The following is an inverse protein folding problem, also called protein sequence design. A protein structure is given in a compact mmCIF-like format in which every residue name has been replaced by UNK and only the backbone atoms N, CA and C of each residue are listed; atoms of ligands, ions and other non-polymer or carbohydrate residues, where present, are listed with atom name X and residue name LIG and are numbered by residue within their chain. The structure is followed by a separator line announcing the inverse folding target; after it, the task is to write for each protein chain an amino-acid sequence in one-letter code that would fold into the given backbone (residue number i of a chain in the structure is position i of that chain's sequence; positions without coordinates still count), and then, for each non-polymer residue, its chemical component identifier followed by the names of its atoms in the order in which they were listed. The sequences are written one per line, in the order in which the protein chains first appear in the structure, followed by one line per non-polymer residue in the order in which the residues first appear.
data_IF_662385900937
#
_entry.id   IF_662385900937
#
_cell.length_a   1.000
_cell.length_b   1.000
_cell.length_c   1.000
_cell.angle_alpha   90.00
_cell.angle_beta   90.00
_cell.angle_gamma   90.00
#
_symmetry.space_group_name_H-M   'P 1'
#
loop_
_entity.id
_entity.type
_entity.pdbx_description
1 polymer ?
#
# COMPACT_ATOMS: atom_id res chain seq x y z
N UNK A 1 15.94 -3.05 -2.29
CA UNK A 1 14.95 -3.44 -2.79
C UNK A 1 14.02 -3.13 -3.80
N UNK A 2 13.28 -3.95 -4.49
CA UNK A 2 12.71 -3.51 -5.98
C UNK A 2 11.10 -3.43 -5.89
N UNK A 3 10.83 -2.03 -6.24
CA UNK A 3 9.80 -1.45 -6.02
C UNK A 3 9.42 -1.08 -7.55
N UNK A 4 7.94 -0.98 -7.55
CA UNK A 4 7.48 -0.70 -9.29
C UNK A 4 6.12 0.50 -8.85
N UNK A 5 6.50 1.59 -9.46
CA UNK A 5 5.70 2.32 -9.93
C UNK A 5 4.49 2.68 -10.87
N UNK A 6 3.04 2.36 -10.97
CA UNK A 6 2.62 2.26 -12.06
C UNK A 6 2.95 3.32 -13.23
N UNK A 7 2.03 3.12 -14.46
CA UNK A 7 2.29 4.56 -15.25
C UNK A 7 1.47 4.93 -15.15
N UNK A 8 -0.17 5.44 -14.82
CA UNK A 8 -0.70 6.01 -14.09
C UNK A 8 -0.63 6.65 -12.52
N UNK A 9 -0.98 7.78 -12.70
CA UNK A 9 -0.62 8.88 -11.44
C UNK A 9 -1.85 9.73 -10.87
N UNK A 10 -1.91 10.41 -9.90
CA UNK A 10 -3.49 10.84 -9.85
C UNK A 10 -3.09 11.75 -9.04
N UNK A 11 -3.66 13.32 -9.61
CA UNK A 11 -3.10 14.33 -9.07
C UNK A 11 -4.81 15.12 -8.41
N UNK A 12 -6.07 14.36 -8.56
CA UNK A 12 -7.24 15.13 -7.85
C UNK A 12 -8.26 13.76 -7.85
N UNK A 13 -9.11 13.40 -7.00
CA UNK A 13 -10.65 12.87 -7.10
C UNK A 13 -10.27 11.93 -6.06
N UNK A 14 -10.86 10.64 -6.76
CA UNK A 14 -10.78 9.54 -6.52
C UNK A 14 -10.50 8.48 -6.43
N UNK A 15 -9.60 6.97 -6.01
CA UNK A 15 -9.13 6.19 -6.70
C UNK A 15 -8.87 4.76 -6.12
N UNK A 16 -8.83 3.80 -6.58
CA UNK A 16 -8.88 2.90 -5.86
C UNK A 16 -8.51 1.60 -6.85
N UNK A 17 -7.77 0.43 -5.80
CA UNK A 17 -7.38 -0.70 -6.68
C UNK A 17 -7.14 -1.50 -5.70
N UNK A 18 -7.06 -2.75 -6.06
CA UNK A 18 -7.12 -4.39 -5.06
C UNK A 18 -5.72 -4.71 -5.60
N UNK A 19 -5.58 -5.15 -4.31
CA UNK A 19 -4.04 -6.35 -4.91
C UNK A 19 -3.94 -7.34 -4.16
N UNK A 20 -3.84 -8.92 -4.95
CA UNK A 20 -3.40 -9.74 -4.45
C UNK A 20 -2.12 -10.15 -3.87
N UNK A 21 -2.58 -10.83 -2.45
CA UNK A 21 -1.51 -10.56 -1.52
C UNK A 21 -1.39 -12.48 -1.08
N UNK A 22 -2.16 -13.01 -1.51
CA UNK A 22 -2.34 -14.03 -0.57
C UNK A 22 -0.47 -15.19 -1.10
N UNK A 23 -0.84 -16.07 -0.05
CA UNK A 23 0.33 -16.99 -0.15
C UNK A 23 1.72 -16.32 -0.10
N UNK A 24 1.86 -14.57 0.35
CA UNK A 24 2.70 -13.88 0.75
C UNK A 24 3.76 -14.02 2.54
N UNK A 25 4.29 -13.73 2.61
CA UNK A 25 5.34 -13.54 3.69
C UNK A 25 5.57 -12.66 3.66
N UNK A 26 6.03 -11.60 2.94
CA UNK A 26 6.53 -10.16 2.61
C UNK A 26 5.60 -9.27 2.12
N UNK A 27 5.26 -8.34 2.21
CA UNK A 27 5.06 -7.28 1.28
C UNK A 27 4.95 -5.85 1.93
N UNK A 28 4.59 -5.06 0.42
CA UNK A 28 4.67 -3.71 0.95
C UNK A 28 3.67 -2.87 -0.16
N UNK A 29 2.31 -2.37 0.09
CA UNK A 29 1.32 -1.66 -0.43
C UNK A 29 0.84 -0.22 0.02
N UNK A 30 0.51 0.60 -0.95
CA UNK A 30 0.46 1.71 -0.83
C UNK A 30 0.53 2.60 -2.23
N UNK A 31 0.43 4.06 -1.26
CA UNK A 31 0.82 4.98 -2.68
C UNK A 31 2.23 5.78 -2.57
N UNK A 32 2.61 6.63 -3.42
CA UNK A 32 3.84 7.67 -3.30
C UNK A 32 3.88 8.61 -4.24
N UNK A 33 4.41 9.65 -3.51
CA UNK A 33 4.59 10.94 -4.73
C UNK A 33 5.56 10.91 -5.58
N UNK A 34 5.53 11.72 -6.86
CA UNK A 34 6.64 11.64 -8.00
C UNK A 34 7.70 11.76 -7.09
N UNK A 35 7.88 12.72 -6.69
CA UNK A 35 9.49 12.96 -5.97
C UNK A 35 10.43 12.34 -5.13
N UNK A 36 9.29 11.17 -4.54
CA UNK A 36 10.27 10.25 -3.83
C UNK A 36 11.06 9.81 -4.24
N UNK A 37 12.26 10.16 -3.50
CA UNK A 37 13.94 9.17 -3.29
C UNK A 37 13.83 7.93 -3.42
N UNK A 38 13.98 7.19 -4.54
CA UNK A 38 14.05 5.69 -4.18
C UNK A 38 15.49 4.87 -4.22
N UNK A 39 16.61 5.59 -3.44
CA UNK A 39 17.45 5.39 -2.91
C UNK A 39 17.14 5.03 -1.09
N UNK A 40 16.28 5.46 -0.58
CA UNK A 40 16.36 5.91 1.07
C UNK A 40 16.01 4.16 1.57
N UNK A 41 16.06 4.56 2.88
CA UNK A 41 16.03 3.39 3.65
C UNK A 41 14.47 2.90 4.16
N UNK A 42 14.31 1.83 3.80
CA UNK A 42 12.46 1.41 4.19
C UNK A 42 12.16 2.40 5.11
N UNK A 43 12.70 2.85 6.87
CA UNK A 43 12.68 3.44 7.82
C UNK A 43 12.25 5.01 7.34
N UNK A 44 13.07 5.55 5.76
CA UNK A 44 11.79 6.38 5.36
C UNK A 44 10.71 6.86 5.16
N UNK A 45 9.66 5.35 5.32
CA UNK A 45 8.99 5.46 4.15
C UNK A 45 7.54 6.45 4.85
N UNK A 46 7.66 6.98 5.21
CA UNK A 46 6.48 7.92 6.17
C UNK A 46 5.56 9.05 5.05
N UNK A 47 4.38 9.45 5.56
CA UNK A 47 3.11 10.37 4.80
C UNK A 47 4.34 11.32 4.72
N UNK A 48 5.18 12.29 5.76
CA UNK A 48 6.00 12.97 5.90
C UNK A 48 6.80 13.35 4.56
N UNK A 49 7.24 11.94 4.07
CA UNK A 49 8.31 11.74 3.32
C UNK A 49 7.73 11.58 2.01
N UNK A 50 6.40 11.16 1.68
CA UNK A 50 5.30 11.39 0.70
C UNK A 50 5.15 10.43 0.65
N UNK A 51 5.14 9.02 1.00
CA UNK A 51 4.86 7.72 0.91
C UNK A 51 4.11 7.02 2.01
N UNK A 52 3.03 6.36 1.60
CA UNK A 52 1.69 6.00 2.29
C UNK A 52 1.62 4.45 2.25
N UNK A 53 2.37 4.04 3.04
CA UNK A 53 2.77 1.79 2.88
C UNK A 53 1.91 1.55 3.91
N UNK A 54 1.76 0.36 3.53
CA UNK A 54 0.88 -0.64 4.86
C UNK A 54 2.20 -1.70 4.17
N UNK A 55 2.75 -2.01 5.62
CA UNK A 55 3.87 -2.84 5.28
C UNK A 55 3.18 -4.25 5.87
N UNK A 56 3.25 -5.79 5.06
CA UNK A 56 3.71 -6.52 5.87
C UNK A 56 4.70 -8.06 5.93
N UNK A 57 4.98 -8.24 7.11
CA UNK A 57 6.31 -9.37 7.51
C UNK A 57 6.09 -10.02 8.46
N UNK A 58 6.73 -11.32 8.29
CA UNK A 58 5.82 -12.63 9.31
C UNK A 58 5.26 -12.01 10.82
N UNK A 59 4.11 -12.20 10.03
CA UNK A 59 2.56 -12.20 10.62
C UNK A 59 2.70 -10.54 11.43
N UNK A 60 3.48 -9.67 11.28
CA UNK A 60 3.35 -8.38 11.72
C UNK A 60 3.09 -7.35 10.60
N UNK A 61 1.72 -6.49 10.70
CA UNK A 61 1.13 -5.72 9.73
C UNK A 61 1.51 -4.31 10.17
N UNK A 62 2.00 -3.53 9.30
CA UNK A 62 2.61 -2.13 10.34
C UNK A 62 2.32 -0.93 8.81
N UNK A 63 1.47 -0.16 9.77
CA UNK A 63 1.69 1.06 8.65
C UNK A 63 2.72 1.95 8.77
N UNK A 64 3.54 2.42 7.98
CA UNK A 64 4.76 3.34 8.19
C UNK A 64 4.83 4.79 8.71
N UNK A 65 4.56 5.21 9.40
CA UNK A 65 4.14 6.76 10.30
C UNK A 65 5.62 7.01 10.91
N UNK A 66 5.78 7.98 11.58
CA UNK A 66 6.53 8.40 13.11
C UNK A 66 5.68 8.61 14.22
N UNK A 67 5.35 7.91 14.82
CA UNK A 67 6.13 6.47 15.24
C UNK A 67 5.20 5.47 14.15
N UNK A 68 5.71 4.31 14.25
CA UNK A 68 5.16 3.47 13.16
C UNK A 68 3.91 2.76 13.78
N UNK A 69 2.91 2.60 13.01
CA UNK A 69 1.40 1.99 13.59
C UNK A 69 1.44 0.91 13.50
N UNK A 70 1.59 0.09 14.56
CA UNK A 70 1.06 -1.76 14.52
C UNK A 70 -0.18 -1.92 14.37
N UNK A 71 -0.44 -2.70 13.47
CA UNK A 71 -2.12 -3.10 13.38
C UNK A 71 -2.27 -4.73 13.56
N UNK A 72 -3.41 -4.76 14.08
CA UNK A 72 -3.66 -6.23 14.56
C UNK A 72 -3.90 -6.77 13.16
N UNK A 73 -3.38 -8.34 12.46
CA UNK A 73 -3.27 -9.20 11.79
C UNK A 73 -4.28 -10.07 11.56
N UNK A 74 -5.55 -9.94 10.53
CA UNK A 74 -6.93 -10.83 10.47
C UNK A 74 -6.36 -11.98 10.12
N UNK A 75 -7.31 -13.10 9.79
CA UNK A 75 -7.07 -14.31 9.59
C UNK A 75 -6.82 -13.89 8.05
N UNK A 76 -6.04 -15.00 7.70
CA UNK A 76 -5.48 -14.91 5.77
C UNK A 76 -5.76 -13.49 5.08
N UNK A 77 -4.93 -12.90 5.08
CA UNK A 77 -4.95 -11.53 4.12
C UNK A 77 -4.66 -12.35 2.72
N UNK A 78 -5.86 -12.18 1.80
CA UNK A 78 -5.64 -12.58 0.59
C UNK A 78 -5.24 -11.93 0.00
N UNK A 79 -6.33 -10.70 -0.01
CA UNK A 79 -6.26 -9.43 -1.09
C UNK A 79 -6.63 -8.14 -0.25
N UNK A 80 -5.67 -7.00 -0.63
CA UNK A 80 -5.90 -5.74 0.07
C UNK A 80 -6.44 -5.17 -1.19
N UNK A 81 -7.40 -3.65 -0.57
CA UNK A 81 -7.86 -2.48 -1.56
C UNK A 81 -7.04 -1.19 -0.75
N UNK A 82 -6.84 -0.70 -1.76
CA UNK A 82 -5.85 0.58 -1.35
C UNK A 82 -7.01 1.63 -1.80
N UNK A 83 -7.81 2.96 -1.38
CA UNK A 83 -8.38 3.57 -1.74
C UNK A 83 -7.56 4.71 -1.08
N UNK A 84 -7.93 6.20 -2.22
CA UNK A 84 -7.55 7.14 -1.49
C UNK A 84 -8.69 8.41 -2.30
N UNK A 85 -8.63 9.00 -1.71
CA UNK A 85 -9.40 10.43 -1.85
C UNK A 85 -8.06 11.81 -1.79
N UNK A 86 -7.84 12.02 -2.79
CA UNK A 86 -7.16 13.06 -2.94
C UNK A 86 -7.17 14.47 -2.59
N UNK A 87 -8.47 14.44 -2.64
CA UNK A 87 -8.87 15.91 -2.13
C UNK A 87 -9.37 16.40 -0.98
N UNK A 88 -9.51 14.90 -0.23
CA UNK A 88 -9.97 14.97 1.06
C UNK A 88 -8.20 14.63 1.70
N UNK A 89 -7.52 14.59 1.41
CA UNK A 89 -6.40 14.04 2.27
C UNK A 89 -6.01 12.43 2.59
N UNK A 90 -6.32 11.81 1.78
CA UNK A 90 -7.08 10.37 3.05
C UNK A 90 -6.50 9.54 1.82
N UNK A 91 -5.74 8.23 2.89
CA UNK A 91 -5.40 6.89 2.51
C UNK A 91 -5.67 5.91 3.04
N UNK A 92 -6.69 4.82 2.61
CA UNK A 92 -7.12 3.54 3.48
C UNK A 92 -7.08 2.56 3.02
N UNK A 93 -6.89 1.70 3.94
CA UNK A 93 -6.59 0.18 3.07
C UNK A 93 -7.45 -0.66 3.62
N UNK A 94 -8.19 -1.59 2.83
CA UNK A 94 -9.03 -2.40 3.19
C UNK A 94 -8.74 -4.03 2.88
N UNK A 95 -9.36 -4.65 3.71
CA UNK A 95 -9.32 -6.46 3.64
C UNK A 95 -10.61 -6.63 2.60
N UNK A 96 -10.52 -7.11 1.35
CA UNK A 96 -11.31 -6.33 0.67
C UNK A 96 -12.03 -7.97 0.70
N UNK A 97 -11.61 -9.19 1.67
CA UNK A 97 -12.24 -10.63 1.09
C UNK A 97 -13.04 -10.29 2.76
N UNK A 98 -12.75 -9.79 3.90
CA UNK A 98 -13.08 -9.37 5.00
C UNK A 98 -14.60 -8.24 4.75
N UNK A 99 -14.22 -7.88 3.95
CA UNK A 99 -14.92 -6.45 3.58
C UNK A 99 -15.04 -5.61 4.83
N UNK A 100 -13.58 -5.36 5.08
CA UNK A 100 -13.41 -4.77 6.59
C UNK A 100 -12.23 -3.74 6.22
N UNK A 101 -12.29 -2.58 7.02
CA UNK A 101 -11.34 -2.03 7.01
C UNK A 101 -10.62 -2.15 7.87
N UNK A 102 -9.21 -1.55 7.46
CA UNK A 102 -7.46 -1.91 7.77
C UNK A 102 -7.15 -0.92 8.67
N UNK A 103 -6.96 0.30 7.98
CA UNK A 103 -6.05 1.20 8.54
C UNK A 103 -6.72 3.04 7.85
N UNK A 104 -6.49 3.62 7.87
CA UNK A 104 -6.89 5.17 7.44
C UNK A 104 -5.47 6.11 7.77
N UNK A 105 -4.76 6.82 6.85
CA UNK A 105 -3.77 7.75 7.09
C UNK A 105 -5.11 9.29 6.94
N UNK A 106 -5.35 9.93 7.60
CA UNK A 106 -5.63 11.13 7.42
C UNK A 106 -5.26 12.44 7.04
N UNK A 107 -5.57 13.50 7.14
CA UNK A 107 -4.94 14.64 6.83
C UNK A 107 -3.70 14.82 6.08
N UNK A 108 -3.41 13.96 5.00
CA UNK A 108 -2.01 14.00 4.07
C UNK A 108 -2.38 15.56 3.31
N UNK A 109 -1.39 16.30 2.70
CA UNK A 109 -1.54 17.15 2.29
C UNK A 109 -0.63 16.67 0.73
N UNK A 110 -1.60 16.19 -0.23
CA UNK A 110 -0.68 15.94 -1.33
C UNK A 110 -0.50 17.20 -2.49
N UNK A 111 0.47 17.42 -2.89
CA UNK A 111 1.08 18.50 -3.89
C UNK A 111 1.26 17.75 -5.09
N UNK A 112 1.29 16.71 -5.24
CA UNK A 112 2.25 15.91 -6.45
C UNK A 112 1.36 14.84 -6.95
N UNK A 113 1.49 14.41 -7.87
CA UNK A 113 0.81 13.14 -8.64
C UNK A 113 1.22 11.96 -7.88
N UNK A 114 -0.09 11.47 -6.81
CA UNK A 114 0.44 9.85 -6.35
C UNK A 114 0.33 8.78 -7.67
N UNK A 115 1.73 7.77 -7.27
CA UNK A 115 1.77 6.35 -7.98
C UNK A 115 1.15 5.45 -7.00
N UNK A 116 0.31 4.31 -7.61
CA UNK A 116 0.50 3.40 -6.74
C UNK A 116 1.67 2.76 -6.61
N UNK A 117 2.17 2.16 -5.44
CA UNK A 117 3.48 1.70 -4.78
C UNK A 117 2.85 -0.07 -4.62
N UNK A 118 4.06 -0.99 -5.18
CA UNK A 118 4.12 -2.04 -5.06
C UNK A 118 5.24 -2.46 -4.81
N UNK A 119 5.51 -3.44 -3.44
CA UNK A 119 6.80 -3.84 -3.12
C UNK A 119 6.66 -5.18 -2.93
N UNK A 120 6.97 -6.32 -3.80
CA UNK A 120 6.91 -7.71 -3.25
C UNK A 120 7.98 -8.31 -2.31
N UNK A 121 8.87 -7.50 -2.05
CA UNK A 121 9.87 -8.02 -1.27
C UNK A 121 10.78 -9.07 -1.71
N UNK A 122 11.77 -9.76 -0.59
CA UNK A 122 12.43 -10.84 -0.74
C UNK A 122 12.03 -12.18 -1.08
N UNK A 123 12.62 -12.49 -2.03
CA UNK A 123 12.01 -13.89 -2.71
C UNK A 123 11.92 -15.61 -1.16
N UNK A 124 12.80 -14.77 0.01
CA UNK A 124 12.73 -16.36 1.21
C UNK A 124 13.36 -17.06 1.38
N UNK A 125 13.93 -17.64 0.07
CA UNK A 125 14.16 -19.20 -0.15
C UNK A 125 12.58 -19.79 -0.85
N UNK A 126 12.30 -19.50 -1.63
CA UNK A 126 10.97 -19.53 -2.37
C UNK A 126 9.59 -19.47 -1.01
N UNK A 127 9.85 -18.77 0.31
CA UNK A 127 8.68 -18.70 0.99
C UNK A 127 7.98 -17.82 0.97
N UNK A 128 8.23 -16.41 -0.04
CA UNK A 128 7.53 -15.68 -0.56
C UNK A 128 7.57 -15.17 -2.03
N UNK A 129 7.64 -16.73 -2.72
CA UNK A 129 7.88 -16.71 -4.49
C UNK A 129 6.51 -16.29 -5.46
N UNK A 130 5.25 -16.22 -4.78
CA UNK A 130 4.26 -15.59 -4.79
C UNK A 130 4.54 -14.27 -5.76
N UNK A 131 3.55 -13.83 -6.50
CA UNK A 131 3.59 -12.55 -7.17
C UNK A 131 2.35 -11.65 -6.36
N UNK A 132 2.85 -10.44 -6.64
CA UNK A 132 1.80 -9.53 -6.36
C UNK A 132 0.73 -9.24 -7.30
N UNK A 133 -0.23 -9.36 -7.34
CA UNK A 133 -1.58 -8.88 -9.23
C UNK A 133 -2.20 -8.20 -8.59
N UNK A 134 -2.13 -6.75 -9.31
CA UNK A 134 -3.41 -5.64 -9.36
C UNK A 134 -4.67 -6.74 -9.85
N UNK A 135 -5.68 -6.25 -9.25
CA UNK A 135 -6.82 -7.25 -9.82
C UNK A 135 -7.63 -5.78 -10.43
N UNK A 136 -8.48 -6.60 -11.55
CA UNK A 136 -9.44 -5.44 -12.16
C UNK A 136 -10.34 -5.12 -11.26
N UNK A 137 -11.12 -4.16 -10.58
CA UNK A 137 -11.74 -3.93 -9.97
C UNK A 137 -13.23 -3.68 -10.95
N UNK A 138 -14.21 -4.70 -10.98
CA UNK A 138 -15.66 -4.68 -11.93
C UNK A 138 -16.64 -2.95 -11.12
N UNK A 139 -16.11 -2.18 -11.79
CA UNK A 139 -17.18 -0.51 -11.84
C UNK A 139 -18.53 -1.49 -12.02
N UNK A 140 -19.36 -1.55 -10.97
CA UNK A 140 -20.58 -1.52 -10.63
C UNK A 140 -21.26 -0.06 -11.43
N UNK A 141 -21.67 0.19 -12.25
CA UNK A 141 -22.34 1.43 -12.85
C UNK A 141 -24.21 1.22 -12.03
#
# INVERSE_FOLDING_TARGET
MLYVLTRQSFSSGRFYFEVQVKDKTAWGLGVARESVSRKDDITSHTPENGIWILYFIKDELVFFDNPAVRLPVRAELQKVGVFVDYDAGLVSFYDVEARAHIYSATGCTFSEPLYPFLCPCLHDGDRNSTPLIISPVNQTH
#
